data_IF_377628719393
#
_entry.id   IF_377628719393
#
_cell.length_a   1.000
_cell.length_b   1.000
_cell.length_c   1.000
_cell.angle_alpha   90.00
_cell.angle_beta   90.00
_cell.angle_gamma   90.00
#
_symmetry.space_group_name_H-M   'P 1'
#
loop_
_entity.id
_entity.type
_entity.pdbx_description
1 polymer ?
#
# COMPACT_ATOMS: atom_id res chain seq x y z
N UNK A 1 5.97 8.76 -3.03
CA UNK A 1 5.00 9.39 -3.70
C UNK A 1 4.94 8.06 -4.98
N UNK A 2 4.05 7.24 -5.09
CA UNK A 2 4.08 6.29 -6.48
C UNK A 2 3.96 6.61 -7.36
N UNK A 3 4.89 6.32 -8.58
CA UNK A 3 4.92 6.53 -9.60
C UNK A 3 5.09 5.65 -10.90
N UNK A 4 3.51 6.30 -11.95
CA UNK A 4 3.20 5.75 -12.95
C UNK A 4 3.39 6.26 -13.99
N UNK A 5 3.91 5.09 -14.87
CA UNK A 5 3.70 5.22 -16.43
C UNK A 5 2.59 5.06 -17.15
N UNK A 6 2.89 6.10 -17.77
CA UNK A 6 1.69 5.73 -19.32
C UNK A 6 2.23 5.32 -20.53
N UNK A 7 1.57 4.31 -20.81
CA UNK A 7 2.00 4.36 -22.22
C UNK A 7 0.84 4.13 -23.16
N UNK A 8 0.28 4.99 -24.22
CA UNK A 8 -0.58 5.26 -24.39
C UNK A 8 -0.67 6.77 -25.71
N UNK A 9 -0.78 6.04 -27.08
CA UNK A 9 -0.27 6.78 -28.16
C UNK A 9 -1.54 8.28 -28.59
N UNK A 10 -2.36 7.76 -27.67
CA UNK A 10 -3.76 9.09 -28.14
C UNK A 10 -3.57 9.91 -26.74
N UNK A 11 -2.85 11.43 -27.60
CA UNK A 11 -2.58 12.40 -26.52
C UNK A 11 -3.76 13.31 -25.94
N UNK A 12 -4.61 12.74 -26.15
CA UNK A 12 -5.92 13.11 -25.25
C UNK A 12 -6.16 12.54 -24.30
N UNK A 13 -6.22 10.89 -24.52
CA UNK A 13 -6.86 10.38 -23.31
C UNK A 13 -5.18 10.21 -22.39
N UNK A 14 -3.79 9.94 -22.66
CA UNK A 14 -3.16 10.42 -22.14
C UNK A 14 -3.13 11.73 -21.35
N UNK A 15 -3.02 12.90 -21.91
CA UNK A 15 -3.24 14.14 -21.42
C UNK A 15 -4.54 13.60 -19.78
N UNK A 16 -5.55 13.74 -20.26
CA UNK A 16 -6.21 13.33 -19.28
C UNK A 16 -5.94 12.68 -17.90
N UNK A 17 -5.43 11.95 -18.75
CA UNK A 17 -5.32 10.43 -17.56
C UNK A 17 -4.13 10.62 -16.46
N UNK A 18 -2.90 11.30 -16.94
CA UNK A 18 -1.56 11.88 -16.32
C UNK A 18 -2.40 12.82 -15.72
N UNK A 19 -3.24 13.79 -16.26
CA UNK A 19 -3.54 15.30 -15.15
C UNK A 19 -4.47 14.35 -13.89
N UNK A 20 -5.38 13.39 -13.93
CA UNK A 20 -5.97 12.81 -13.14
C UNK A 20 -5.10 12.14 -11.83
N UNK A 21 -4.60 11.47 -12.66
CA UNK A 21 -3.17 10.58 -11.68
C UNK A 21 -2.65 11.65 -10.99
N UNK A 22 -1.92 12.69 -11.11
CA UNK A 22 -1.19 13.92 -10.51
C UNK A 22 -2.64 14.66 -9.57
N UNK A 23 -3.60 14.73 -10.38
CA UNK A 23 -4.10 14.94 -9.06
C UNK A 23 -4.62 14.24 -7.91
N UNK A 24 -4.89 12.76 -8.31
CA UNK A 24 -4.49 12.02 -6.93
C UNK A 24 -3.72 12.16 -6.09
N UNK A 25 -2.49 12.43 -6.41
CA UNK A 25 -1.21 12.15 -5.30
C UNK A 25 -0.07 11.11 -6.12
N UNK A 26 -0.12 11.15 -7.32
CA UNK A 26 0.98 10.43 -7.74
C UNK A 26 1.89 10.70 -8.68
N UNK A 27 3.19 10.77 -8.89
CA UNK A 27 3.89 11.14 -10.30
C UNK A 27 3.69 10.21 -10.85
N UNK A 28 3.72 10.99 -12.35
CA UNK A 28 3.25 10.33 -13.63
C UNK A 28 3.95 10.66 -14.89
N UNK A 29 4.64 10.03 -15.97
CA UNK A 29 5.03 10.18 -16.80
C UNK A 29 4.32 9.27 -17.85
N UNK A 30 3.88 10.31 -18.62
CA UNK A 30 3.79 9.17 -20.24
C UNK A 30 4.90 9.24 -21.40
N UNK A 31 5.13 8.25 -21.96
CA UNK A 31 5.92 7.66 -23.09
C UNK A 31 5.62 8.42 -24.21
N UNK A 32 6.61 9.16 -24.64
CA UNK A 32 6.49 9.68 -25.61
C UNK A 32 7.12 9.64 -27.16
N UNK A 33 8.33 8.10 -26.76
CA UNK A 33 9.06 7.58 -28.05
C UNK A 33 8.67 6.25 -27.93
N UNK A 34 7.32 5.32 -28.65
CA UNK A 34 6.62 4.45 -28.75
C UNK A 34 7.84 3.44 -29.34
N UNK A 35 8.79 4.28 -30.70
CA UNK A 35 9.93 3.43 -30.87
C UNK A 35 11.04 2.17 -29.86
N UNK A 36 10.94 2.76 -28.80
CA UNK A 36 11.55 2.09 -27.80
C UNK A 36 11.38 2.66 -26.57
N UNK A 37 10.06 2.09 -26.10
CA UNK A 37 9.81 2.15 -24.56
C UNK A 37 10.67 2.11 -23.35
N UNK A 38 11.52 1.33 -23.70
CA UNK A 38 12.32 0.79 -21.78
C UNK A 38 13.33 1.93 -21.43
N UNK A 39 14.03 3.09 -22.13
CA UNK A 39 14.54 3.82 -21.69
C UNK A 39 14.05 4.63 -20.86
N UNK A 40 12.92 5.04 -21.31
CA UNK A 40 12.08 5.99 -20.21
C UNK A 40 11.51 5.02 -19.24
N UNK A 41 11.13 3.50 -19.43
CA UNK A 41 11.09 3.22 -18.31
C UNK A 41 12.05 2.84 -17.04
N UNK A 42 13.35 2.73 -17.57
CA UNK A 42 14.20 2.45 -16.80
C UNK A 42 14.85 3.55 -15.93
N UNK A 43 14.93 4.60 -16.68
CA UNK A 43 14.89 6.20 -16.42
C UNK A 43 13.90 6.79 -15.13
N UNK A 44 12.55 6.32 -15.24
CA UNK A 44 11.87 6.76 -14.24
C UNK A 44 11.49 5.91 -13.39
N UNK A 45 11.57 4.42 -13.75
CA UNK A 45 11.52 3.85 -12.68
C UNK A 45 10.01 3.73 -11.72
N UNK A 46 9.50 3.24 -12.89
CA UNK A 46 7.60 3.19 -11.98
C UNK A 46 7.28 2.11 -11.06
N UNK A 47 6.52 2.48 -10.36
CA UNK A 47 5.70 1.26 -9.58
C UNK A 47 4.31 1.19 -10.27
N UNK A 48 3.88 1.06 -11.03
CA UNK A 48 3.15 0.96 -12.12
C UNK A 48 2.73 1.25 -13.23
N UNK A 49 2.56 0.70 -14.12
CA UNK A 49 2.54 0.83 -15.54
C UNK A 49 0.72 1.05 -16.41
N UNK A 50 0.75 1.75 -17.13
CA UNK A 50 -0.72 1.81 -17.54
C UNK A 50 -0.26 1.55 -18.93
N UNK A 51 -1.06 0.28 -19.78
CA UNK A 51 -0.27 0.04 -21.16
C UNK A 51 -1.71 -0.44 -22.12
N UNK A 52 -1.36 0.78 -23.23
CA UNK A 52 -2.49 0.43 -24.78
C UNK A 52 -1.73 -0.65 -24.97
N UNK A 53 -3.07 -1.59 -25.44
CA UNK A 53 -2.34 -2.73 -26.77
C UNK A 53 -2.02 -2.00 -27.69
N UNK A 54 -3.11 -1.20 -28.50
CA UNK A 54 -3.03 -0.71 -29.73
C UNK A 54 -2.11 0.35 -29.77
N UNK A 55 -0.60 0.53 -29.92
CA UNK A 55 0.37 1.02 -30.33
C UNK A 55 1.42 1.56 -31.53
N UNK A 56 1.54 2.59 -31.93
CA UNK A 56 2.65 2.50 -32.74
C UNK A 56 3.87 1.76 -32.99
N UNK A 57 4.38 0.90 -33.97
CA UNK A 57 5.37 -0.22 -33.92
C UNK A 57 5.43 -1.51 -33.63
N UNK A 58 4.70 -1.36 -32.48
CA UNK A 58 4.61 -2.91 -31.20
C UNK A 58 3.92 -2.31 -30.55
N UNK A 59 3.05 -3.57 -30.48
CA UNK A 59 1.74 -3.70 -29.66
C UNK A 59 1.96 -3.91 -27.60
N UNK A 60 1.23 -3.47 -27.38
CA UNK A 60 0.99 -3.39 -25.76
C UNK A 60 1.55 -4.77 -24.98
N UNK A 61 1.09 -5.97 -25.46
CA UNK A 61 1.61 -7.09 -25.56
C UNK A 61 3.30 -7.42 -25.28
N UNK A 62 4.13 -7.07 -26.79
CA UNK A 62 5.31 -6.72 -26.77
C UNK A 62 6.10 -5.96 -25.88
N UNK A 63 5.71 -4.97 -25.52
CA UNK A 63 5.94 -4.01 -24.19
C UNK A 63 5.84 -5.02 -23.30
N UNK A 64 4.21 -5.54 -22.84
CA UNK A 64 4.75 -6.23 -21.51
C UNK A 64 5.78 -7.58 -21.15
N UNK A 65 5.77 -8.54 -22.32
CA UNK A 65 7.06 -9.11 -22.23
C UNK A 65 8.42 -8.38 -22.16
N UNK A 66 8.50 -7.33 -22.73
CA UNK A 66 9.61 -6.81 -22.80
C UNK A 66 10.01 -5.84 -21.38
N UNK A 67 8.83 -5.66 -20.31
CA UNK A 67 9.32 -5.30 -19.10
C UNK A 67 9.30 -5.74 -17.98
N UNK A 68 8.58 -7.44 -18.55
CA UNK A 68 8.81 -8.62 -17.87
C UNK A 68 9.76 -9.51 -17.65
N UNK A 69 11.13 -9.27 -18.70
CA UNK A 69 12.52 -9.88 -18.47
C UNK A 69 13.20 -8.32 -17.56
N UNK A 70 12.91 -7.60 -17.34
CA UNK A 70 13.18 -6.73 -16.81
C UNK A 70 12.88 -6.39 -15.10
N UNK A 71 11.51 -6.13 -14.89
CA UNK A 71 10.53 -6.32 -13.64
C UNK A 71 9.36 -6.50 -13.16
N UNK A 72 9.01 -7.49 -12.43
CA UNK A 72 8.08 -7.71 -11.75
C UNK A 72 6.68 -6.37 -11.76
N UNK A 73 6.99 -4.81 -12.21
CA UNK A 73 6.32 -3.46 -11.40
C UNK A 73 4.64 -4.60 -12.26
N UNK A 74 3.63 -3.86 -11.70
CA UNK A 74 2.24 -3.94 -12.19
C UNK A 74 2.28 -3.56 -13.28
N UNK A 75 1.40 -3.66 -13.96
CA UNK A 75 0.84 -3.36 -15.43
C UNK A 75 -0.57 -3.90 -15.78
N UNK A 76 -1.32 -2.25 -15.81
CA UNK A 76 -2.82 -2.49 -15.94
C UNK A 76 -3.01 -2.63 -17.83
N UNK A 77 -3.25 -2.96 -18.24
CA UNK A 77 -3.68 -2.98 -19.44
C UNK A 77 -4.47 -1.74 -19.87
N UNK A 78 -4.45 -1.35 -20.95
CA UNK A 78 -5.48 -0.32 -20.91
C UNK A 78 -5.85 -0.31 -22.40
N UNK A 79 -7.46 -0.57 -23.17
CA UNK A 79 -7.42 -1.48 -24.77
C UNK A 79 -9.09 -1.05 -25.23
N UNK A 80 -9.67 -0.72 -26.08
CA UNK A 80 -10.64 -0.85 -27.19
C UNK A 80 -11.48 -2.07 -27.15
N UNK A 81 -10.12 -3.32 -26.98
CA UNK A 81 -10.56 -4.61 -27.26
C UNK A 81 -10.98 -5.15 -25.34
N UNK A 82 -12.61 -5.76 -25.80
CA UNK A 82 -13.46 -5.97 -24.71
C UNK A 82 -13.77 -7.75 -24.91
N UNK A 83 -13.22 -7.98 -25.46
CA UNK A 83 -14.01 -9.70 -25.23
C UNK A 83 -12.95 -10.97 -24.39
N UNK A 84 -13.67 -11.69 -23.82
CA UNK A 84 -13.08 -12.10 -22.79
C UNK A 84 -11.65 -12.72 -23.09
N UNK A 85 -11.42 -13.33 -24.84
CA UNK A 85 -10.62 -14.11 -25.41
C UNK A 85 -9.21 -12.61 -25.13
N UNK A 86 -9.68 -11.03 -25.19
CA UNK A 86 -8.46 -10.12 -25.29
C UNK A 86 -7.83 -10.28 -23.60
N UNK A 87 -9.16 -10.24 -22.55
CA UNK A 87 -8.87 -10.02 -21.40
C UNK A 87 -7.92 -11.36 -21.12
N UNK A 88 -8.13 -12.37 -21.71
CA UNK A 88 -7.39 -14.05 -21.33
C UNK A 88 -5.93 -13.42 -21.73
N UNK A 89 -5.77 -13.36 -22.88
CA UNK A 89 -4.78 -13.09 -23.57
C UNK A 89 -3.69 -12.06 -22.68
N UNK A 90 -4.49 -10.61 -22.44
CA UNK A 90 -3.62 -9.87 -21.59
C UNK A 90 -2.84 -10.40 -20.37
N UNK A 91 -3.59 -11.28 -19.97
CA UNK A 91 -3.52 -11.88 -18.41
C UNK A 91 -2.36 -12.92 -18.49
N UNK A 92 -2.17 -13.57 -19.54
CA UNK A 92 -1.29 -14.69 -19.61
C UNK A 92 -0.29 -14.16 -20.26
N UNK A 93 0.28 -13.00 -21.02
CA UNK A 93 0.88 -12.07 -21.30
C UNK A 93 1.62 -11.30 -20.04
N UNK A 94 0.96 -11.46 -18.96
CA UNK A 94 1.91 -10.96 -17.78
C UNK A 94 1.02 -9.67 -17.30
N UNK A 95 -0.28 -9.09 -17.71
CA UNK A 95 -0.77 -8.11 -17.12
C UNK A 95 -1.42 -8.56 -15.48
N UNK A 96 -1.69 -7.72 -14.89
CA UNK A 96 -2.15 -7.80 -13.64
C UNK A 96 -3.52 -7.22 -13.82
N UNK A 97 -3.87 -6.77 -14.21
CA UNK A 97 -5.49 -6.20 -14.39
C UNK A 97 -5.68 -5.38 -15.90
N UNK A 98 -6.99 -5.55 -16.38
CA UNK A 98 -7.46 -5.03 -18.02
C UNK A 98 -8.81 -3.89 -17.15
N UNK A 99 -8.10 -3.10 -17.93
CA UNK A 99 -9.47 -1.89 -18.16
C UNK A 99 -9.93 -1.29 -19.49
N UNK A 100 -11.44 -1.74 -19.99
CA UNK A 100 -11.96 -1.37 -21.66
C UNK A 100 -12.17 -0.16 -21.66
N UNK A 101 -11.64 0.43 -22.36
CA UNK A 101 -12.33 1.79 -22.81
C UNK A 101 -13.16 1.63 -23.97
N UNK A 102 -14.86 3.10 -23.95
CA UNK A 102 -14.08 3.83 -22.67
C UNK A 102 -14.35 3.55 -21.43
N UNK A 103 -13.39 4.48 -20.74
CA UNK A 103 -13.56 4.28 -18.72
C UNK A 103 -13.91 5.39 -17.91
N UNK A 104 -14.02 4.85 -17.10
CA UNK A 104 -14.59 6.44 -15.99
C UNK A 104 -13.24 6.28 -15.65
N UNK A 105 -12.25 8.10 -14.90
CA UNK A 105 -11.14 8.25 -14.57
C UNK A 105 -11.23 7.41 -12.97
N UNK A 106 -12.26 7.60 -12.42
CA UNK A 106 -12.93 7.01 -10.71
C UNK A 106 -12.19 5.37 -11.01
N UNK A 107 -12.62 4.76 -11.80
CA UNK A 107 -12.49 3.64 -12.11
C UNK A 107 -10.99 3.14 -12.51
N UNK A 108 -10.18 4.01 -13.37
CA UNK A 108 -8.97 3.75 -13.19
C UNK A 108 -8.32 4.03 -11.98
N UNK A 109 -8.60 4.95 -11.37
CA UNK A 109 -7.70 5.47 -9.89
C UNK A 109 -8.42 4.72 -8.80
N UNK A 110 -9.69 3.91 -9.09
CA UNK A 110 -9.61 2.79 -8.52
C UNK A 110 -8.59 1.32 -8.13
N UNK A 111 -8.59 1.12 -9.85
CA UNK A 111 -7.62 0.18 -9.72
C UNK A 111 -6.21 -0.31 -9.65
N UNK A 112 -5.81 1.71 -10.39
CA UNK A 112 -4.70 1.91 -9.68
C UNK A 112 -4.44 1.61 -8.05
N UNK A 113 -4.97 2.22 -7.85
CA UNK A 113 -5.32 2.58 -5.94
C UNK A 113 -5.06 0.96 -5.29
N UNK A 114 -5.86 0.02 -5.79
CA UNK A 114 -6.15 -1.45 -5.56
C UNK A 114 -5.36 -2.25 -5.69
N UNK A 115 -4.20 -1.89 -6.88
CA UNK A 115 -3.32 -2.47 -7.01
C UNK A 115 -1.90 -2.98 -6.73
N UNK A 116 -1.44 -0.81 -6.68
CA UNK A 116 -0.08 -0.35 -6.14
C UNK A 116 -0.65 -1.21 -4.35
N UNK A 117 -1.74 -1.06 -4.00
CA UNK A 117 -2.05 -1.69 -2.46
C UNK A 117 -1.44 -3.24 -2.39
N UNK A 118 -2.08 -3.99 -3.10
CA UNK A 118 -1.85 -5.42 -3.69
C UNK A 118 -0.09 -5.63 -4.14
N UNK A 119 0.49 -5.12 -4.48
CA UNK A 119 1.93 -5.07 -4.87
C UNK A 119 2.79 -4.32 -3.89
N UNK A 120 2.74 -3.51 -3.50
CA UNK A 120 3.29 -2.85 -2.39
C UNK A 120 2.71 -2.88 -0.56
N UNK A 121 2.00 -2.74 -0.45
CA UNK A 121 1.08 -3.34 0.86
C UNK A 121 0.62 -4.55 1.46
N UNK A 122 1.22 -5.31 0.59
CA UNK A 122 0.94 -6.66 0.78
C UNK A 122 1.82 -7.54 1.24
N UNK A 123 3.13 -6.74 0.32
CA UNK A 123 4.51 -7.04 0.84
C UNK A 123 5.37 -6.96 1.73
N UNK A 124 4.37 -5.61 2.56
CA UNK A 124 4.75 -5.06 4.13
C UNK A 124 3.86 -6.12 4.96
N UNK A 125 3.06 -7.22 4.34
CA UNK A 125 2.16 -8.08 5.37
C UNK A 125 2.97 -9.50 6.40
N UNK A 126 4.47 -9.53 5.46
CA UNK A 126 5.25 -10.15 6.30
C UNK A 126 5.56 -9.10 7.49
N UNK A 127 6.20 -7.99 7.66
CA UNK A 127 6.39 -7.04 8.19
C UNK A 127 5.28 -6.95 9.41
N UNK A 128 4.35 -6.60 8.76
CA UNK A 128 2.67 -5.77 9.40
C UNK A 128 2.06 -7.05 10.37
N UNK A 129 2.99 -8.25 10.73
CA UNK A 129 2.65 -9.29 11.34
C UNK A 129 3.40 -9.22 12.45
N UNK A 130 3.40 -8.34 13.79
CA UNK A 130 4.22 -9.05 14.65
C UNK A 130 3.56 -9.58 15.74
N UNK A 131 4.62 -10.69 15.85
CA UNK A 131 4.73 -12.13 16.68
C UNK A 131 5.29 -11.98 18.18
N UNK A 132 4.48 -12.17 19.26
CA UNK A 132 5.51 -11.40 20.42
C UNK A 132 4.53 -12.57 21.99
N UNK A 133 4.99 -13.76 22.43
CA UNK A 133 4.46 -14.46 23.72
C UNK A 133 2.95 -14.54 23.12
N UNK A 134 2.62 -15.16 22.08
CA UNK A 134 1.53 -15.99 21.92
C UNK A 134 0.65 -14.73 21.43
N UNK A 135 0.74 -13.32 21.35
CA UNK A 135 0.40 -12.14 20.84
C UNK A 135 0.89 -12.42 19.13
N UNK A 136 -0.69 -12.33 18.02
CA UNK A 136 -0.45 -12.08 16.78
C UNK A 136 -1.16 -10.38 16.10
N UNK A 137 -0.28 -9.40 15.85
CA UNK A 137 -0.60 -7.89 15.70
C UNK A 137 -0.31 -7.86 14.32
N UNK A 138 -1.59 -7.54 13.70
CA UNK A 138 -1.63 -6.89 12.30
C UNK A 138 -1.65 -5.56 12.22
N UNK A 139 -0.41 -5.01 11.95
CA UNK A 139 -0.41 -3.47 11.92
C UNK A 139 -1.36 -2.93 10.89
N UNK A 140 -1.49 -3.71 9.82
CA UNK A 140 -2.57 -2.64 8.96
C UNK A 140 -3.77 -3.07 8.55
N UNK A 141 -4.40 -3.96 9.38
CA UNK A 141 -6.01 -4.04 10.37
C UNK A 141 -5.89 -3.40 11.33
N UNK A 142 -5.35 -3.64 12.08
CA UNK A 142 -5.32 -2.70 13.64
C UNK A 142 -6.10 -4.45 14.22
N UNK A 143 -5.82 -5.51 14.09
CA UNK A 143 -6.69 -6.71 14.49
C UNK A 143 -5.01 -7.34 14.97
N UNK A 144 -5.47 -7.22 16.74
CA UNK A 144 -4.44 -8.57 17.36
C UNK A 144 -5.25 -9.27 17.90
N UNK A 145 -4.60 -10.51 18.20
CA UNK A 145 -5.36 -11.81 18.50
C UNK A 145 -4.25 -13.00 19.38
N UNK A 146 -4.94 -13.66 19.95
CA UNK A 146 -4.24 -14.25 20.83
C UNK A 146 -4.96 -15.89 20.80
N UNK A 147 -4.37 -16.98 20.37
CA UNK A 147 -5.32 -18.12 20.25
C UNK A 147 -6.22 -17.86 19.32
N UNK A 148 -7.63 -18.26 19.69
CA UNK A 148 -8.52 -18.66 18.97
C UNK A 148 -9.73 -17.08 18.96
N UNK A 149 -9.14 -15.80 20.17
CA UNK A 149 -9.53 -14.80 20.32
C UNK A 149 -9.16 -13.18 19.79
N UNK A 150 -9.26 -12.76 19.03
CA UNK A 150 -9.18 -11.52 18.52
C UNK A 150 -10.07 -9.78 18.85
N UNK A 151 -9.21 -8.86 18.91
CA UNK A 151 -10.00 -7.87 18.49
C UNK A 151 -9.08 -6.48 18.10
N UNK A 152 -9.79 -5.96 17.25
CA UNK A 152 -9.97 -4.39 16.84
C UNK A 152 -9.69 -3.35 17.53
N UNK A 153 -8.35 -2.80 17.25
CA UNK A 153 -7.79 -2.05 17.79
C UNK A 153 -7.77 -0.37 17.58
N UNK A 154 -8.32 0.67 18.15
CA UNK A 154 -8.55 2.12 17.73
C UNK A 154 -6.87 2.17 17.01
N UNK A 155 -6.98 3.48 16.05
CA UNK A 155 -5.76 3.61 15.87
C UNK A 155 -4.96 4.12 16.50
N UNK A 156 -4.77 4.73 17.83
CA UNK A 156 -4.01 4.80 18.55
C UNK A 156 -3.84 4.06 19.37
N UNK A 157 -4.25 2.89 19.60
CA UNK A 157 -3.95 2.23 20.38
C UNK A 157 -3.09 1.11 19.49
N UNK A 158 -3.53 0.72 18.31
CA UNK A 158 -2.86 0.20 16.89
C UNK A 158 -0.97 0.68 17.15
N UNK A 159 -1.56 2.04 17.17
CA UNK A 159 0.19 2.59 16.91
C UNK A 159 1.10 2.51 18.29
N UNK A 160 0.43 2.54 19.12
CA UNK A 160 1.25 2.48 20.52
C UNK A 160 1.67 0.65 20.97
N UNK A 161 0.83 -0.19 20.42
CA UNK A 161 1.03 -1.63 20.31
C UNK A 161 1.93 -1.74 19.43
N UNK A 162 2.13 -1.48 18.03
CA UNK A 162 3.16 -1.43 17.31
C UNK A 162 4.08 -0.89 17.74
N UNK A 163 4.75 0.27 18.36
CA UNK A 163 5.78 0.84 18.43
C UNK A 163 6.17 0.12 19.79
N UNK A 164 5.52 -0.60 20.82
CA UNK A 164 5.99 -0.96 21.95
C UNK A 164 6.63 -2.39 21.63
N UNK A 165 5.70 -3.02 20.64
CA UNK A 165 6.30 -4.85 20.30
C UNK A 165 7.39 -4.08 19.00
N UNK A 166 7.64 -3.04 17.82
CA UNK A 166 9.23 -2.73 17.87
C UNK A 166 9.81 -2.90 18.71
N UNK A 167 9.98 -2.16 19.67
CA UNK A 167 10.92 -1.97 20.87
C UNK A 167 11.08 -2.85 22.08
N UNK A 168 10.55 -4.09 21.37
CA UNK A 168 10.38 -5.08 23.05
C UNK A 168 11.74 -5.26 23.31
N UNK A 169 11.29 -5.58 24.85
CA UNK A 169 12.48 -5.63 25.56
C UNK A 169 13.48 -4.28 25.59
N UNK A 170 12.56 -3.35 25.04
CA UNK A 170 13.30 -1.88 25.72
C UNK A 170 12.10 -1.28 25.86
N UNK A 171 12.39 -0.07 27.06
CA UNK A 171 11.32 0.99 27.60
C UNK A 171 11.03 1.90 26.23
N UNK A 172 9.54 2.17 25.97
CA UNK A 172 9.55 3.48 24.98
C UNK A 172 9.15 4.85 26.02
N UNK A 173 9.49 5.57 25.80
CA UNK A 173 9.24 7.07 26.95
C UNK A 173 7.87 7.38 26.21
N UNK A 174 7.31 8.34 27.43
CA UNK A 174 6.44 8.57 26.82
C UNK A 174 5.75 9.66 25.95
N UNK A 175 7.17 10.64 26.03
CA UNK A 175 7.18 11.76 24.70
C UNK A 175 7.74 10.59 23.44
N UNK A 176 7.98 9.69 23.23
CA UNK A 176 8.44 8.83 22.13
C UNK A 176 7.12 8.47 21.04
N UNK A 177 6.06 8.19 22.61
CA UNK A 177 4.97 7.33 22.19
C UNK A 177 3.84 8.55 21.55
N UNK A 178 3.83 9.58 22.09
CA UNK A 178 3.06 10.72 22.24
C UNK A 178 3.30 11.51 20.44
N UNK A 179 4.57 11.56 20.36
CA UNK A 179 5.12 12.06 18.92
C UNK A 179 5.02 11.11 17.92
N UNK A 180 4.89 9.84 18.20
CA UNK A 180 4.16 8.71 17.33
C UNK A 180 2.84 8.84 16.73
N UNK A 181 2.19 9.67 17.70
CA UNK A 181 0.72 9.69 17.31
C UNK A 181 0.50 10.84 17.17
N UNK A 182 1.42 12.22 17.09
CA UNK A 182 1.07 13.50 16.81
C UNK A 182 0.92 14.04 15.39
N UNK A 183 1.80 12.50 14.36
CA UNK A 183 1.67 12.71 13.28
C UNK A 183 0.57 12.83 12.11
N UNK A 184 -0.59 12.44 13.27
CA UNK A 184 -1.68 12.28 12.11
C UNK A 184 -3.25 13.18 13.06
N UNK A 185 -2.55 13.68 14.42
CA UNK A 185 -3.56 14.77 15.28
C UNK A 185 -3.43 15.70 15.61
N UNK A 186 -3.80 17.00 15.88
CA UNK A 186 -3.49 18.15 16.55
C UNK A 186 -3.39 17.57 18.31
N UNK A 187 -2.25 17.85 18.82
CA UNK A 187 -2.36 17.65 20.27
C UNK A 187 -3.01 16.47 21.08
N UNK A 188 -1.89 15.46 21.46
CA UNK A 188 -2.20 14.48 22.46
C UNK A 188 -1.37 15.13 23.89
N UNK A 189 -2.34 14.95 24.58
CA UNK A 189 -2.02 15.56 26.24
C UNK A 189 -1.27 13.72 26.53
N UNK A 190 -0.71 13.97 27.55
CA UNK A 190 -0.38 13.01 28.79
C UNK A 190 -1.56 12.23 29.28
N UNK A 191 -2.73 12.42 29.80
CA UNK A 191 -3.95 12.24 30.04
C UNK A 191 -4.32 11.50 28.71
N UNK A 192 -4.43 11.79 27.49
CA UNK A 192 -5.13 10.49 26.21
C UNK A 192 -3.67 9.82 25.97
N UNK A 193 -2.62 9.51 26.28
CA UNK A 193 -2.17 8.63 26.23
C UNK A 193 -2.31 7.58 27.38
N UNK A 194 -2.40 7.62 28.32
CA UNK A 194 -2.84 7.46 30.07
C UNK A 194 -3.98 6.56 29.73
N UNK A 195 -5.54 6.62 29.13
CA UNK A 195 -6.29 6.61 28.52
C UNK A 195 -5.95 5.38 27.63
N UNK A 196 -5.31 5.98 26.83
CA UNK A 196 -5.24 4.68 25.63
C UNK A 196 -4.91 3.58 26.34
N UNK A 197 -3.67 3.34 26.75
CA UNK A 197 -2.87 2.66 27.58
C UNK A 197 -3.52 1.67 28.50
N UNK A 198 -4.74 2.55 29.19
CA UNK A 198 -5.25 1.64 29.74
C UNK A 198 -6.57 0.82 29.25
N UNK A 199 -7.27 1.70 27.92
CA UNK A 199 -7.98 0.56 27.04
C UNK A 199 -7.48 -0.56 26.29
N UNK A 200 -6.37 -0.25 25.70
CA UNK A 200 -5.27 -1.02 25.48
C UNK A 200 -4.98 -2.37 26.10
N UNK A 201 -4.66 -2.32 27.23
CA UNK A 201 -4.66 -3.21 28.88
C UNK A 201 -5.72 -4.03 29.10
N UNK A 202 -6.86 -3.03 28.96
CA UNK A 202 -8.42 -3.99 29.16
C UNK A 202 -8.12 -5.03 27.65
N UNK A 203 -7.98 -4.69 27.03
CA UNK A 203 -8.86 -5.34 25.75
C UNK A 203 -7.50 -6.78 25.52
N UNK A 204 -5.91 -6.81 25.77
CA UNK A 204 -5.07 -7.76 25.74
C UNK A 204 -5.61 -8.49 27.28
N UNK A 205 -5.82 -8.09 28.06
CA UNK A 205 -6.21 -8.92 29.31
C UNK A 205 -7.82 -9.77 29.01
N UNK A 206 -8.50 -9.01 28.27
CA UNK A 206 -9.78 -9.62 28.01
C UNK A 206 -9.24 -10.91 27.05
N UNK A 207 -8.05 -10.99 26.09
CA UNK A 207 -7.66 -11.96 25.40
C UNK A 207 -6.52 -12.94 25.67
N UNK A 208 -6.39 -12.58 27.75
CA UNK A 208 -5.67 -13.34 27.83
C UNK A 208 -4.35 -13.25 28.25
N UNK A 209 -4.05 -12.03 27.91
CA UNK A 209 -2.57 -11.29 27.99
C UNK A 209 -2.56 -10.30 29.41
N UNK A 210 -2.17 -10.79 30.65
CA UNK A 210 -1.90 -10.36 31.80
C UNK A 210 -0.73 -9.81 32.10
N UNK A 211 -0.64 -8.43 32.49
CA UNK A 211 0.05 -7.59 32.96
C UNK A 211 1.32 -7.45 31.05
N UNK A 212 0.37 -7.24 29.88
CA UNK A 212 1.63 -7.69 29.07
C UNK A 212 2.51 -6.25 28.73
N UNK A 213 1.68 -5.45 29.33
CA UNK A 213 2.05 -3.38 29.07
C UNK A 213 2.84 -3.43 30.52
N UNK A 214 3.86 -3.09 30.36
CA UNK A 214 4.44 -3.38 32.34
C UNK A 214 5.04 -1.13 31.66
N UNK A 215 4.57 -0.55 33.16
CA UNK A 215 4.78 0.83 33.31
C UNK A 215 6.52 0.94 34.19
N UNK A 216 6.84 1.69 33.44
CA UNK A 216 8.60 1.58 34.14
C UNK A 216 8.47 3.46 34.56
N UNK A 217 8.45 3.30 36.08
CA UNK A 217 7.86 4.63 36.74
C UNK A 217 9.18 5.65 35.99
N UNK A 218 8.31 7.06 35.96
CA UNK A 218 9.30 8.35 35.09
C UNK A 218 10.00 7.67 34.10
N UNK A 219 9.58 6.79 33.11
CA UNK A 219 9.88 6.94 31.99
C UNK A 219 9.49 6.21 30.92
N UNK A 220 8.16 5.34 31.13
CA UNK A 220 7.63 5.04 30.00
C UNK A 220 6.68 3.75 30.36
N UNK A 221 6.52 3.08 29.19
CA UNK A 221 6.27 1.81 29.04
C UNK A 221 6.92 0.44 28.26
N UNK A 222 6.49 -0.41 28.63
CA UNK A 222 7.59 -1.42 28.25
C UNK A 222 6.78 -3.05 27.65
N UNK A 223 7.45 -3.83 26.90
CA UNK A 223 6.60 -5.36 26.78
C UNK A 223 7.85 -6.23 26.57
#
# INVERSE_FOLDING_TARGET
MFKILLIEDDKKISNIVVENLVKAGYDSLAVTDFSDVLPEFMAFKPDLVLLDIILPFYDGYYWCGQIRLLSKVPIIFISSKSTDMDIIIATNMGGDDYLVKPFSIDILLAKVAGLLRRAYSYDNTEMDIISHEGLIFNIGSGVVSVNEKSAKLTKNEAQILGLLLKSRGNTVSRERIMRSLWKDASFIDDNTLTVNITRLRKKLKDLGLKNYIETIKNLGYKI
#
